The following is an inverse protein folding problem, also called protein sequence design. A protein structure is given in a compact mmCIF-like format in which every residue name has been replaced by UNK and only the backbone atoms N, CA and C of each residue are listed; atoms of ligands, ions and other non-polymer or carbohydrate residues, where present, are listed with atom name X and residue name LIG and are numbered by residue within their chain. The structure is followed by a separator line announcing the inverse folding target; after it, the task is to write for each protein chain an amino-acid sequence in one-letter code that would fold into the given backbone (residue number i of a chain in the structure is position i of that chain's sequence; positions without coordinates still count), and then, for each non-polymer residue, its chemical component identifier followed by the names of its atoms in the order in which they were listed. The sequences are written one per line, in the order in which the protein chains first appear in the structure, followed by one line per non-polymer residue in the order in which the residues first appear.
data_IF_109179510156
#
_entry.id   IF_109179510156
#
_cell.length_a   1.000
_cell.length_b   1.000
_cell.length_c   1.000
_cell.angle_alpha   90.00
_cell.angle_beta   90.00
_cell.angle_gamma   90.00
#
_symmetry.space_group_name_H-M   'P 1'
#
loop_
_entity.id
_entity.type
_entity.pdbx_description
1 polymer ?
#
# COMPACT_ATOMS: atom_id res chain seq x y z
N UNK A 1 20.90 9.40 13.68
CA UNK A 1 21.97 9.42 12.75
C UNK A 1 22.18 9.25 11.32
N UNK A 2 21.74 10.89 10.59
CA UNK A 2 21.32 10.62 9.33
C UNK A 2 23.15 10.16 8.68
N UNK A 3 23.19 9.38 7.87
CA UNK A 3 24.47 8.90 7.04
C UNK A 3 25.63 9.68 7.40
N UNK A 4 26.76 9.56 7.86
CA UNK A 4 28.03 10.52 7.72
C UNK A 4 28.80 9.01 7.14
N UNK A 5 29.17 9.46 6.16
CA UNK A 5 30.97 9.10 5.55
C UNK A 5 31.79 10.02 5.92
N UNK A 6 31.84 9.56 7.30
CA UNK A 6 33.33 10.96 7.82
C UNK A 6 34.82 10.38 7.19
N UNK A 7 35.13 9.22 6.10
CA UNK A 7 35.81 9.32 5.63
C UNK A 7 36.43 10.15 4.20
N UNK A 8 35.27 10.45 3.85
CA UNK A 8 35.33 11.27 2.22
C UNK A 8 33.97 13.02 2.41
N UNK A 9 34.19 13.18 3.62
CA UNK A 9 33.67 14.29 4.00
C UNK A 9 32.17 14.25 2.73
N UNK A 10 31.63 13.42 2.55
CA UNK A 10 30.42 13.17 1.88
C UNK A 10 29.33 13.24 2.97
N UNK A 11 29.14 14.89 3.42
CA UNK A 11 27.34 14.78 4.46
C UNK A 11 26.97 14.77 3.41
N UNK A 12 25.93 14.55 3.71
CA UNK A 12 24.81 14.99 3.29
C UNK A 12 24.30 15.50 4.74
N UNK A 13 24.20 17.09 3.99
CA UNK A 13 24.19 17.76 4.87
C UNK A 13 22.33 18.62 5.26
N UNK A 14 22.01 18.34 6.73
CA UNK A 14 21.03 18.03 6.91
C UNK A 14 20.68 19.76 6.89
N UNK A 15 20.91 20.42 6.37
CA UNK A 15 20.36 22.17 6.12
C UNK A 15 19.90 21.91 5.09
N UNK A 16 19.92 20.97 3.94
CA UNK A 16 19.39 20.49 2.67
C UNK A 16 18.23 19.91 2.33
N UNK A 17 18.15 19.13 3.17
CA UNK A 17 17.31 17.79 3.75
C UNK A 17 16.77 18.62 4.02
N UNK A 18 15.09 18.86 4.22
CA UNK A 18 13.91 18.44 5.45
C UNK A 18 14.47 17.17 5.94
N UNK A 19 13.94 17.77 6.97
CA UNK A 19 14.31 16.25 8.22
C UNK A 19 13.17 15.58 8.21
N UNK A 20 12.34 15.92 7.22
CA UNK A 20 11.13 14.60 6.85
C UNK A 20 11.13 14.06 5.89
N UNK A 21 12.15 14.39 4.67
CA UNK A 21 11.95 14.21 3.15
C UNK A 21 13.40 12.72 3.52
N UNK A 22 13.75 12.70 4.71
CA UNK A 22 14.86 11.59 4.51
C UNK A 22 15.22 10.87 5.01
N UNK A 23 14.47 10.55 6.03
CA UNK A 23 14.49 9.48 7.09
C UNK A 23 13.79 8.38 7.03
N UNK A 24 13.64 8.30 5.77
CA UNK A 24 13.05 6.09 5.37
C UNK A 24 13.85 5.37 6.33
N UNK A 25 12.93 4.33 7.10
CA UNK A 25 13.45 3.50 7.75
C UNK A 25 13.95 1.96 6.57
N UNK A 26 14.07 2.39 5.68
CA UNK A 26 15.03 1.48 4.43
C UNK A 26 16.18 1.33 5.44
N UNK A 27 16.69 0.01 5.01
CA UNK A 27 17.88 -0.57 5.72
C UNK A 27 18.07 -1.75 4.53
N UNK A 28 19.86 -1.79 4.31
CA UNK A 28 19.95 -2.97 3.83
C UNK A 28 19.46 -4.70 4.32
N UNK A 29 18.99 -4.12 5.46
CA UNK A 29 18.23 -5.80 6.15
C UNK A 29 16.74 -5.14 6.00
N UNK A 30 16.07 -4.21 6.14
CA UNK A 30 15.26 -4.45 5.77
C UNK A 30 14.74 -3.14 4.47
N UNK A 31 13.97 -3.70 3.49
CA UNK A 31 13.37 -2.73 2.66
C UNK A 31 11.11 -3.02 2.49
N UNK A 32 11.27 -1.41 2.66
CA UNK A 32 9.42 -1.26 2.00
C UNK A 32 9.47 -1.63 0.47
N UNK A 33 7.80 -2.38 0.42
CA UNK A 33 7.42 -2.47 -0.85
C UNK A 33 7.23 -0.57 -1.64
N UNK A 34 7.44 -0.57 -2.81
CA UNK A 34 7.49 0.71 -3.38
C UNK A 34 6.90 0.13 -4.78
N UNK A 35 6.56 1.36 -5.74
CA UNK A 35 5.81 1.11 -6.87
C UNK A 35 6.46 0.91 -7.77
N UNK A 36 6.06 -0.38 -8.76
CA UNK A 36 6.77 -1.33 -9.51
C UNK A 36 7.21 -0.43 -10.84
N UNK A 37 8.13 0.08 -11.31
CA UNK A 37 7.73 0.69 -12.57
C UNK A 37 8.25 -0.32 -13.98
N UNK A 38 8.11 -1.78 -13.39
CA UNK A 38 8.19 -3.05 -14.41
C UNK A 38 7.02 -3.49 -14.32
N UNK A 39 6.51 -3.02 -13.50
CA UNK A 39 5.03 -3.67 -13.70
C UNK A 39 4.08 -2.32 -13.92
N UNK A 40 3.61 -1.79 -14.70
CA UNK A 40 2.74 -0.71 -14.56
C UNK A 40 2.19 -0.61 -16.33
N UNK A 41 1.15 0.17 -16.41
CA UNK A 41 0.31 -0.05 -17.59
C UNK A 41 -0.34 1.39 -17.65
N UNK A 42 -0.32 2.07 -19.17
CA UNK A 42 -0.80 3.35 -19.27
C UNK A 42 0.77 4.06 -18.91
N UNK A 43 0.11 5.14 -18.98
CA UNK A 43 1.03 6.94 -18.58
C UNK A 43 0.76 7.09 -17.16
N UNK A 44 2.11 6.16 -16.24
CA UNK A 44 1.47 6.56 -14.82
C UNK A 44 3.91 7.11 -15.17
N UNK A 45 3.70 8.30 -14.44
CA UNK A 45 4.63 8.40 -13.86
C UNK A 45 4.85 8.31 -12.57
N UNK A 46 6.01 7.99 -11.87
CA UNK A 46 6.17 8.04 -10.07
C UNK A 46 7.19 9.24 -9.78
N UNK A 47 7.52 9.62 -8.58
CA UNK A 47 8.27 10.19 -7.96
C UNK A 47 8.50 9.86 -6.11
N UNK A 48 8.89 10.58 -5.57
CA UNK A 48 9.01 10.56 -4.11
C UNK A 48 9.41 9.00 -4.12
N UNK A 49 10.94 8.15 -4.53
CA UNK A 49 11.49 7.08 -4.21
C UNK A 49 10.30 6.07 -4.89
N UNK A 50 9.89 6.44 -5.67
CA UNK A 50 8.57 5.36 -6.29
C UNK A 50 7.56 5.59 -5.27
N UNK A 51 7.14 6.11 -4.70
CA UNK A 51 6.06 6.11 -3.70
C UNK A 51 4.58 6.77 -3.97
N UNK A 52 5.33 7.75 -5.08
CA UNK A 52 4.25 8.92 -5.73
C UNK A 52 3.85 8.65 -7.21
N UNK A 53 2.45 8.21 -7.38
CA UNK A 53 2.05 7.90 -8.76
C UNK A 53 1.22 8.78 -9.24
N UNK A 54 1.64 9.68 -10.80
CA UNK A 54 0.42 10.39 -11.18
C UNK A 54 0.02 9.77 -12.79
N UNK A 55 -0.65 9.58 -13.03
CA UNK A 55 -1.86 8.91 -13.62
C UNK A 55 -2.23 10.13 -14.78
N UNK A 56 -1.36 9.97 -16.08
CA UNK A 56 -2.31 11.24 -16.82
C UNK A 56 -2.84 11.18 -17.70
N UNK A 57 -3.59 9.44 -18.18
CA UNK A 57 -4.28 8.70 -18.75
C UNK A 57 -4.69 7.74 -18.28
N UNK A 58 -5.20 6.63 -18.30
CA UNK A 58 -5.74 5.58 -17.55
C UNK A 58 -4.63 4.42 -17.45
N UNK A 59 -4.77 4.46 -16.33
CA UNK A 59 -3.26 3.31 -15.95
C UNK A 59 -3.25 2.94 -14.57
N UNK A 60 -2.22 2.10 -14.63
CA UNK A 60 -2.09 0.92 -13.12
C UNK A 60 -0.54 1.02 -13.01
N UNK A 61 -0.71 0.40 -11.68
CA UNK A 61 1.12 0.27 -11.08
C UNK A 61 0.74 -1.10 -10.25
N UNK A 62 1.51 -1.73 -10.05
CA UNK A 62 1.89 -2.65 -8.68
C UNK A 62 2.82 -2.21 -7.60
N UNK A 63 2.69 -2.87 -6.63
CA UNK A 63 3.74 -2.40 -5.85
C UNK A 63 4.90 -3.74 -6.11
N UNK A 64 5.91 -3.57 -5.61
CA UNK A 64 7.24 -4.30 -5.83
C UNK A 64 7.21 -5.47 -4.99
N UNK A 65 6.56 -5.72 -3.93
CA UNK A 65 6.50 -6.82 -3.00
C UNK A 65 5.23 -7.71 -3.06
N UNK A 66 5.36 -8.73 -3.94
CA UNK A 66 4.22 -9.53 -3.49
C UNK A 66 3.78 -10.33 -2.78
N UNK A 67 3.23 -10.63 -1.40
CA UNK A 67 2.73 -11.45 -0.51
C UNK A 67 2.28 -12.95 -0.54
N UNK A 68 3.12 -14.00 0.00
CA UNK A 68 1.81 -15.24 -0.93
C UNK A 68 1.06 -15.68 0.80
N UNK A 69 1.61 -15.17 1.95
CA UNK A 69 1.06 -15.42 3.00
C UNK A 69 1.17 -14.13 4.03
N UNK A 70 0.51 -14.66 4.84
CA UNK A 70 -0.10 -13.51 5.86
C UNK A 70 -0.83 -12.11 5.87
N UNK A 71 -1.01 -11.27 6.96
CA UNK A 71 -1.59 -10.21 6.52
C UNK A 71 -1.10 -8.79 6.98
N UNK A 72 -1.29 -7.88 6.07
CA UNK A 72 -0.38 -7.10 4.89
C UNK A 72 -1.60 -5.74 5.38
N UNK A 73 -0.65 -4.56 5.67
CA UNK A 73 -1.42 -2.92 5.72
C UNK A 73 -0.21 -2.36 4.97
N UNK A 74 -1.17 -1.19 4.41
CA UNK A 74 -0.33 0.10 3.73
C UNK A 74 -1.39 1.05 3.56
N UNK A 75 -0.66 2.15 3.47
CA UNK A 75 -1.97 3.35 3.16
C UNK A 75 -1.49 4.54 2.18
N UNK A 76 -2.42 5.04 1.30
CA UNK A 76 -2.94 5.89 -0.13
C UNK A 76 -3.11 7.19 0.42
N UNK A 77 -2.33 8.12 0.53
CA UNK A 77 -2.53 9.42 0.24
C UNK A 77 -2.97 9.56 -1.05
N UNK A 78 -4.20 10.70 -1.16
CA UNK A 78 -4.93 10.99 -2.37
C UNK A 78 -4.75 12.50 -2.40
N UNK A 79 -3.48 12.65 -3.16
CA UNK A 79 -3.21 14.20 -3.53
C UNK A 79 -3.91 14.60 -4.01
N UNK A 80 -4.35 13.75 -5.24
CA UNK A 80 -5.49 14.14 -6.25
C UNK A 80 -6.37 13.20 -6.50
N UNK A 81 -7.36 12.89 -5.64
CA UNK A 81 -9.19 12.01 -5.56
C UNK A 81 -9.73 11.59 -7.30
N UNK A 82 -9.38 11.82 -8.41
CA UNK A 82 -10.12 11.98 -9.59
C UNK A 82 -9.58 10.41 -10.42
N UNK A 83 -11.11 9.90 -9.34
CA UNK A 83 -11.18 8.28 -10.45
C UNK A 83 -10.01 7.25 -10.02
N UNK A 84 -9.17 7.39 -8.54
CA UNK A 84 -8.36 6.10 -8.43
C UNK A 84 -9.03 5.26 -7.77
N UNK A 85 -8.63 3.99 -7.82
CA UNK A 85 -8.36 2.72 -7.68
C UNK A 85 -7.36 2.10 -6.73
N UNK A 86 -7.41 1.20 -5.66
CA UNK A 86 -6.65 1.13 -4.74
C UNK A 86 -7.38 0.02 -4.28
N UNK A 87 -6.72 -0.97 -4.20
CA UNK A 87 -6.53 -2.46 -3.65
C UNK A 87 -5.48 -3.14 -4.32
N UNK A 88 -5.94 -4.85 -4.57
CA UNK A 88 -4.77 -5.55 -4.32
C UNK A 88 -5.13 -6.21 -6.37
N UNK A 89 -4.57 -6.75 -7.20
CA UNK A 89 -4.37 -7.24 -8.07
C UNK A 89 -3.36 -8.74 -8.43
N UNK A 90 -4.08 -9.64 -9.02
CA UNK A 90 -3.24 -11.12 -9.15
C UNK A 90 -2.19 -10.37 -9.51
N UNK A 91 -0.82 -11.53 -8.95
CA UNK A 91 0.21 -11.64 -9.51
C UNK A 91 0.43 -12.77 -11.15
N UNK A 92 0.76 -12.18 -12.13
CA UNK A 92 0.65 -12.79 -13.09
C UNK A 92 -0.23 -12.42 -14.25
N UNK A 93 -0.87 -11.48 -13.93
CA UNK A 93 -2.21 -10.75 -14.60
C UNK A 93 -1.70 -10.34 -16.25
N UNK A 94 -1.76 -10.47 -17.14
CA UNK A 94 -1.35 -9.46 -18.43
C UNK A 94 -2.33 -8.90 -18.67
N UNK A 95 -2.87 -7.73 -17.53
CA UNK A 95 -3.55 -6.67 -18.03
C UNK A 95 -4.19 -6.53 -19.09
N UNK A 96 -5.23 -6.87 -19.65
CA UNK A 96 -5.17 -6.07 -21.14
C UNK A 96 -6.06 -4.55 -20.73
N UNK A 97 -5.93 -4.26 -20.07
CA UNK A 97 -6.98 -3.18 -19.96
C UNK A 97 -6.79 -1.42 -20.37
N UNK A 98 -6.90 -1.16 -21.47
CA UNK A 98 -6.46 0.21 -21.51
C UNK A 98 -7.66 1.81 -20.98
N UNK A 99 -8.28 0.63 -19.73
CA UNK A 99 -8.99 1.13 -18.72
C UNK A 99 -8.34 1.81 -17.34
N UNK A 100 -7.30 1.38 -17.19
CA UNK A 100 -6.55 2.37 -15.55
C UNK A 100 -6.94 1.30 -14.80
N UNK A 101 -7.97 0.71 -14.86
CA UNK A 101 -8.15 -0.91 -14.22
C UNK A 101 -7.89 -1.95 -14.70
N UNK A 102 -6.98 -3.22 -13.88
CA UNK A 102 -6.32 -4.42 -14.59
C UNK A 102 -7.88 -5.37 -14.65
N UNK A 103 -7.55 -6.43 -15.20
CA UNK A 103 -8.43 -7.87 -15.12
C UNK A 103 -7.67 -8.70 -13.52
N UNK A 104 -8.47 -8.96 -13.46
CA UNK A 104 -8.07 -9.90 -11.96
C UNK A 104 -7.36 -8.37 -11.00
N UNK A 105 -8.21 -7.63 -10.89
CA UNK A 105 -8.09 -6.55 -9.63
C UNK A 105 -8.85 -6.39 -8.84
N UNK A 106 -8.92 -6.70 -7.40
CA UNK A 106 -10.18 -6.03 -6.70
C UNK A 106 -9.89 -4.48 -6.39
N UNK A 107 -10.45 -3.79 -6.49
CA UNK A 107 -9.81 -1.90 -5.95
C UNK A 107 -11.60 -1.36 -5.63
N UNK A 108 -11.41 -0.30 -3.91
CA UNK A 108 -12.07 0.11 -4.02
C UNK A 108 -11.71 1.75 -4.66
N UNK A 109 -13.13 2.30 -5.55
CA UNK A 109 -12.74 3.37 -5.93
C UNK A 109 -13.16 4.82 -5.20
N UNK A 110 -13.19 5.71 -5.85
CA UNK A 110 -13.34 7.05 -5.14
C UNK A 110 -14.74 7.67 -4.61
N UNK A 111 -16.09 7.00 -4.91
CA UNK A 111 -17.02 6.65 -4.45
C UNK A 111 -17.39 5.66 -3.76
N UNK A 112 -16.28 5.07 -3.22
CA UNK A 112 -15.98 4.03 -1.81
C UNK A 112 -17.14 2.55 -2.76
N UNK A 113 -17.02 1.87 -3.72
CA UNK A 113 -17.52 0.94 -4.53
C UNK A 113 -16.44 -0.41 -4.76
N UNK A 114 -16.61 -1.05 -4.15
CA UNK A 114 -15.56 -2.48 -4.72
C UNK A 114 -16.11 -2.98 -6.09
N UNK A 115 -14.79 -2.56 -6.91
CA UNK A 115 -14.90 -3.24 -8.05
C UNK A 115 -13.90 -4.30 -8.32
N UNK A 116 -14.35 -5.69 -9.42
CA UNK A 116 -13.75 -6.16 -9.81
C UNK A 116 -13.51 -6.22 -11.33
N UNK A 117 -12.81 -6.71 -11.95
CA UNK A 117 -12.16 -6.74 -13.43
C UNK A 117 -13.15 -5.60 -14.07
N UNK A 118 -13.13 -4.23 -13.92
CA UNK A 118 -14.22 -3.43 -14.12
C UNK A 118 -15.73 -2.96 -13.79
N UNK A 119 -16.16 -4.29 -12.93
CA UNK A 119 -17.51 -4.14 -13.03
C UNK A 119 -17.93 -4.19 -11.29
N UNK A 120 -18.21 -3.48 -10.97
CA UNK A 120 -19.22 -2.60 -9.82
C UNK A 120 -19.36 -4.37 -9.12
N UNK A 121 -19.26 -4.83 -7.76
CA UNK A 121 -19.79 -5.70 -7.39
C UNK A 121 -20.61 -5.24 -6.52
N UNK A 122 -21.36 -4.31 -6.43
CA UNK A 122 -22.71 -3.69 -5.57
C UNK A 122 -22.49 -4.00 -3.97
N UNK A 123 -21.04 -3.76 -3.46
CA UNK A 123 -20.53 -3.36 -2.22
C UNK A 123 -19.61 -2.22 -2.08
N UNK A 124 -20.27 -2.11 -0.68
CA UNK A 124 -19.39 -0.45 -1.04
C UNK A 124 -18.91 -0.59 0.48
N UNK A 125 -17.00 -0.42 0.22
CA UNK A 125 -15.82 -0.40 1.21
C UNK A 125 -16.03 0.63 1.90
N UNK A 126 -16.16 1.95 1.71
CA UNK A 126 -16.00 3.01 2.29
C UNK A 126 -17.06 4.22 1.86
N UNK A 127 -17.05 5.45 2.61
CA UNK A 127 -17.96 6.07 2.49
C UNK A 127 -16.99 6.98 1.17
N UNK A 128 -17.32 8.39 0.33
CA UNK A 128 -16.97 9.15 -0.88
C UNK A 128 -15.58 9.61 -0.59
N UNK A 129 -14.61 9.72 -1.22
CA UNK A 129 -13.69 9.96 -1.05
C UNK A 129 -13.43 11.70 -1.18
N UNK A 130 -12.30 12.12 -1.08
CA UNK A 130 -12.17 13.60 -0.91
C UNK A 130 -10.48 13.27 -1.02
N UNK A 131 -10.31 15.05 -1.96
CA UNK A 131 -8.37 15.40 -1.81
C UNK A 131 -7.79 15.15 -0.34
N UNK A 132 -6.79 14.61 -0.23
CA UNK A 132 -6.24 14.69 1.36
C UNK A 132 -6.70 13.86 2.40
N UNK A 133 -8.07 12.92 1.64
CA UNK A 133 -7.80 11.69 2.54
C UNK A 133 -6.46 10.60 2.42
N UNK A 134 -7.04 10.33 3.25
CA UNK A 134 -5.82 8.35 3.28
C UNK A 134 -7.13 7.47 3.10
N UNK A 135 -6.31 6.52 2.59
CA UNK A 135 -7.17 5.29 2.41
C UNK A 135 -5.91 4.25 2.98
N UNK A 136 -6.85 3.54 4.24
CA UNK A 136 -5.67 2.25 4.09
C UNK A 136 -6.26 1.17 3.72
N UNK A 137 -5.26 -0.12 3.53
CA UNK A 137 -5.84 -1.32 3.23
C UNK A 137 -5.34 -1.95 4.13
N UNK A 138 -6.13 -2.90 4.47
CA UNK A 138 -5.87 -4.36 5.35
C UNK A 138 -6.16 -5.38 4.71
N UNK A 139 -5.10 -6.67 4.21
CA UNK A 139 -5.47 -7.78 3.58
C UNK A 139 -4.72 -8.44 3.97
N UNK A 140 -5.49 -10.19 4.41
CA UNK A 140 -5.49 -10.93 4.86
C UNK A 140 -5.23 -12.09 3.81
N UNK A 141 -4.20 -12.26 3.43
CA UNK A 141 -3.62 -13.37 2.13
C UNK A 141 -3.87 -14.79 2.22
N UNK A 142 -3.93 -15.37 3.66
CA UNK A 142 -4.31 -16.64 4.10
C UNK A 142 -5.77 -17.04 4.48
N UNK A 143 -6.52 -16.09 4.29
CA UNK A 143 -7.93 -16.09 4.49
C UNK A 143 -8.73 -15.34 2.98
N UNK A 144 -7.77 -15.07 1.69
CA UNK A 144 -8.34 -14.38 1.06
C UNK A 144 -9.56 -13.06 1.09
N UNK A 145 -9.17 -12.50 1.96
CA UNK A 145 -10.18 -11.06 2.63
C UNK A 145 -9.01 -9.79 2.81
N UNK A 146 -9.98 -8.71 2.23
CA UNK A 146 -9.37 -7.07 2.12
C UNK A 146 -10.42 -6.20 2.74
N UNK A 147 -9.95 -5.32 3.65
CA UNK A 147 -11.11 -3.93 4.29
C UNK A 147 -10.28 -2.71 3.05
N UNK A 148 -10.73 -1.66 3.62
CA UNK A 148 -10.80 -0.64 3.40
C UNK A 148 -10.84 0.24 4.67
N UNK A 149 -10.31 1.16 5.21
CA UNK A 149 -10.58 2.76 5.96
C UNK A 149 -10.16 3.84 5.00
N UNK A 150 -10.79 4.49 5.91
CA UNK A 150 -11.19 5.90 5.00
C UNK A 150 -10.63 7.00 6.31
N UNK A 151 -9.67 7.75 6.33
CA UNK A 151 -9.13 8.42 7.51
C UNK A 151 -9.21 7.45 8.59
N UNK A 152 -8.70 6.82 8.50
CA UNK A 152 -8.31 5.71 9.59
C UNK A 152 -9.71 5.22 10.43
N UNK A 153 -10.63 5.31 9.80
CA UNK A 153 -11.84 4.60 10.20
C UNK A 153 -12.29 3.61 8.93
N UNK A 154 -12.73 2.01 9.50
CA UNK A 154 -12.67 0.94 8.46
C UNK A 154 -13.87 1.06 8.30
N UNK A 155 -14.42 0.33 7.19
CA UNK A 155 -15.92 0.24 6.58
C UNK A 155 -16.36 -1.41 6.21
N UNK A 156 -17.34 -2.02 6.63
CA UNK A 156 -17.19 -3.24 6.41
C UNK A 156 -17.42 -3.07 4.44
N UNK A 157 -16.76 -4.12 4.08
CA UNK A 157 -16.21 -4.45 2.91
C UNK A 157 -17.58 -5.46 2.08
N UNK A 158 -18.13 -5.83 3.13
CA UNK A 158 -19.48 -6.76 2.60
C UNK A 158 -20.54 -6.14 2.46
N UNK A 159 -21.01 -5.44 2.77
CA UNK A 159 -22.17 -4.27 3.13
C UNK A 159 -22.50 -3.58 1.43
N UNK A 160 -23.75 -3.56 1.08
CA UNK A 160 -23.94 -2.54 -0.17
C UNK A 160 -23.97 -1.28 0.13
N UNK A 161 -23.96 -0.68 1.38
CA UNK A 161 -23.86 1.04 1.77
C UNK A 161 -23.00 1.20 2.50
N UNK A 162 -21.86 2.26 2.89
CA UNK A 162 -20.71 2.62 3.31
C UNK A 162 -21.31 2.46 5.16
N UNK A 163 -20.57 1.66 6.01
CA UNK A 163 -21.04 1.18 7.66
C UNK A 163 -19.63 1.30 7.93
N UNK A 164 -19.70 1.99 9.05
CA UNK A 164 -18.50 2.13 9.97
C UNK A 164 -18.17 0.53 10.56
N UNK A 165 -17.23 -0.21 10.89
CA UNK A 165 -16.63 -0.96 11.43
C UNK A 165 -15.42 -0.75 12.84
N UNK A 166 -15.57 -1.45 14.10
CA UNK A 166 -14.61 -1.45 14.54
C UNK A 166 -12.92 -2.46 14.35
N UNK A 167 -11.71 -1.60 14.61
CA UNK A 167 -10.51 -2.29 14.53
C UNK A 167 -10.86 -3.86 14.26
N UNK A 168 -11.72 -4.29 15.72
CA UNK A 168 -11.61 -5.58 16.22
C UNK A 168 -12.54 -6.43 15.13
N UNK A 169 -12.79 -5.75 14.49
CA UNK A 169 -14.15 -6.83 13.52
C UNK A 169 -13.16 -6.97 12.42
N UNK A 170 -11.72 -6.32 11.80
CA UNK A 170 -11.32 -6.18 10.77
C UNK A 170 -10.01 -7.43 11.92
N UNK A 171 -9.17 -7.13 12.86
CA UNK A 171 -8.51 -8.26 13.80
C UNK A 171 -9.31 -10.00 13.62
N UNK A 172 -10.69 -9.95 13.81
CA UNK A 172 -11.45 -11.16 14.02
C UNK A 172 -11.75 -11.62 12.26
N UNK A 173 -11.53 -10.84 11.54
CA UNK A 173 -11.33 -11.55 10.03
C UNK A 173 -12.86 -11.41 9.25
N UNK A 174 -13.87 -10.11 10.29
CA UNK A 174 -15.46 -9.98 10.23
C UNK A 174 -15.53 -9.17 8.58
N UNK A 175 -16.87 -9.28 8.03
CA UNK A 175 -17.18 -7.62 7.28
C UNK A 175 -16.29 -7.42 6.42
N UNK A 176 -15.23 -8.44 5.89
CA UNK A 176 -14.51 -8.36 4.55
C UNK A 176 -14.90 -8.34 3.00
N UNK A 177 -14.15 -7.99 2.05
CA UNK A 177 -14.37 -8.42 0.83
C UNK A 177 -13.96 -9.47 0.64
N UNK A 178 -14.76 -10.45 0.20
CA UNK A 178 -14.15 -12.13 -0.10
C UNK A 178 -13.28 -12.17 -1.46
N UNK A 179 -12.30 -12.69 -1.70
CA UNK A 179 -11.42 -12.61 -2.57
C UNK A 179 -11.26 -13.76 -2.85
N UNK A 180 -11.68 -15.14 -2.74
CA UNK A 180 -11.51 -16.47 -2.76
C UNK A 180 -11.91 -16.91 -4.24
N UNK A 181 -13.00 -15.91 -4.82
CA UNK A 181 -13.18 -16.31 -6.23
C UNK A 181 -12.53 -15.82 -7.30
N UNK A 182 -11.62 -14.68 -6.85
CA UNK A 182 -11.17 -13.61 -8.03
C UNK A 182 -9.93 -14.01 -8.01
N UNK A 183 -8.95 -13.69 -6.98
CA UNK A 183 -7.41 -13.44 -6.52
C UNK A 183 -7.30 -14.12 -5.50
N UNK A 184 -6.49 -15.52 -5.85
CA UNK A 184 -5.34 -15.97 -5.35
C UNK A 184 -3.92 -15.58 -4.01
N UNK A 185 -3.69 -14.49 -5.01
CA UNK A 185 -2.42 -14.35 -4.71
C UNK A 185 -2.05 -13.05 -5.10
N UNK A 186 -2.69 -11.78 -3.92
CA UNK A 186 -2.38 -10.45 -4.86
C UNK A 186 -1.45 -9.72 -4.19
N UNK A 187 -1.06 -8.48 -5.24
CA UNK A 187 -0.20 -7.16 -5.19
C UNK A 187 -1.01 -6.28 -4.94
N UNK A 188 -0.23 -5.34 -3.60
CA UNK A 188 -0.71 -3.90 -3.87
C UNK A 188 -1.14 -3.32 -5.37
N UNK A 189 -1.99 -2.83 -5.09
CA UNK A 189 -2.49 -2.45 -6.78
C UNK A 189 -3.06 -0.78 -6.38
N UNK A 190 -2.63 -0.26 -7.36
CA UNK A 190 -2.65 1.45 -7.68
C UNK A 190 -3.63 1.46 -9.66
N UNK A 191 -4.54 1.98 -9.67
CA UNK A 191 -4.84 2.39 -10.72
C UNK A 191 -5.60 3.52 -10.84
N UNK A 192 -6.07 4.05 -12.20
CA UNK A 192 -6.44 5.15 -12.13
C UNK A 192 -7.49 5.43 -13.92
N UNK A 193 -8.71 5.55 -13.66
CA UNK A 193 -9.74 5.40 -14.94
C UNK A 193 -10.23 7.12 -15.72
N UNK A 194 -9.34 7.62 -15.04
CA UNK A 194 -9.30 9.34 -15.18
C UNK A 194 -7.87 9.89 -15.71
N UNK A 195 -8.10 10.77 -16.35
CA UNK A 195 -6.71 11.60 -16.55
C UNK A 195 -6.26 12.51 -15.03
N UNK A 196 -4.90 12.60 -14.58
CA UNK A 196 -4.17 13.64 -13.47
C UNK A 196 -4.69 13.21 -11.82
N UNK A 197 -5.01 11.72 -11.42
CA UNK A 197 -5.31 11.01 -10.17
C UNK A 197 -3.67 10.97 -9.65
N UNK A 198 -3.58 11.73 -8.63
CA UNK A 198 -2.59 12.01 -8.08
C UNK A 198 -2.44 10.95 -6.40
N UNK A 199 -1.93 9.75 -6.41
CA UNK A 199 -1.99 9.02 -4.96
C UNK A 199 -0.15 8.96 -4.45
N UNK A 200 -0.18 9.46 -3.19
CA UNK A 200 1.05 8.61 -2.57
C UNK A 200 1.22 7.83 -1.74
N UNK A 201 1.62 6.59 -1.73
CA UNK A 201 1.63 5.61 -1.12
C UNK A 201 2.60 5.26 -0.18
N UNK A 202 2.48 4.48 0.94
CA UNK A 202 2.95 4.67 2.22
C UNK A 202 2.91 2.80 2.77
N UNK A 203 3.72 2.40 2.59
CA UNK A 203 3.97 1.03 2.87
C UNK A 203 4.91 0.66 4.34
N UNK A 204 5.33 1.74 5.02
CA UNK A 204 5.69 1.76 6.02
C UNK A 204 7.07 2.72 6.30
N UNK A 205 7.05 3.36 4.90
CA UNK A 205 8.19 4.42 5.00
C UNK A 205 8.10 5.43 5.41
N UNK A 206 6.87 6.24 5.37
CA UNK A 206 7.04 7.24 5.31
C UNK A 206 5.49 7.99 5.23
N UNK A 207 5.17 8.32 6.85
CA UNK A 207 3.91 8.67 7.63
C UNK A 207 3.14 10.16 6.93
N UNK A 208 4.33 10.86 6.55
CA UNK A 208 4.03 12.08 6.28
C UNK A 208 3.83 12.37 4.64
N UNK A 209 3.64 11.24 4.00
CA UNK A 209 3.75 11.14 2.99
C UNK A 209 4.45 12.08 1.71
N UNK A 210 5.54 12.22 1.95
CA UNK A 210 6.40 12.92 1.48
C UNK A 210 6.63 14.72 2.46
N UNK A 211 6.16 14.34 2.99
CA UNK A 211 6.12 16.00 4.09
C UNK A 211 5.00 16.48 3.90
N UNK A 212 4.08 16.28 2.82
CA UNK A 212 2.59 16.76 2.62
C UNK A 212 1.25 16.85 4.31
N UNK A 213 1.94 15.54 5.01
CA UNK A 213 0.75 15.49 5.71
C UNK A 213 1.91 15.61 7.02
N UNK A 214 2.90 16.35 7.66
CA UNK A 214 3.53 17.14 8.34
C UNK A 214 2.21 17.97 9.61
N UNK A 215 2.95 17.69 11.08
CA UNK A 215 2.19 19.04 12.10
C UNK A 215 2.25 19.69 11.75
N UNK A 216 2.79 20.48 10.77
CA UNK A 216 3.41 22.18 10.61
C UNK A 216 2.14 22.19 9.23
N UNK A 217 2.20 21.04 8.26
CA UNK A 217 1.05 21.68 7.07
C UNK A 217 -0.23 21.18 7.11
N UNK A 218 -0.90 20.11 7.85
CA UNK A 218 -2.24 19.62 8.02
C UNK A 218 -2.41 19.30 9.50
N UNK A 219 -4.00 19.54 8.89
CA UNK A 219 -4.78 19.42 10.33
C UNK A 219 -4.76 18.43 11.16
N UNK A 220 -3.81 17.09 10.87
CA UNK A 220 -3.75 16.13 10.73
C UNK A 220 -2.51 15.79 11.01
N UNK A 221 -2.39 15.00 12.23
CA UNK A 221 -1.06 14.81 12.95
C UNK A 221 -0.93 12.84 12.76
N UNK A 222 0.36 12.68 12.14
CA UNK A 222 1.06 11.22 11.90
C UNK A 222 0.78 10.81 13.81
N UNK A 223 0.74 9.52 13.76
CA UNK A 223 0.90 8.79 14.41
C UNK A 223 2.20 8.24 14.88
N UNK A 224 3.15 8.34 13.46
CA UNK A 224 3.78 7.46 13.28
C UNK A 224 3.91 5.82 13.99
N UNK A 225 2.79 5.21 13.98
CA UNK A 225 2.75 3.87 14.40
C UNK A 225 3.81 3.09 13.70
N UNK A 226 4.23 1.83 14.26
CA UNK A 226 4.75 0.94 13.95
C UNK A 226 3.66 -0.50 13.53
N UNK A 227 3.68 -1.53 13.03
CA UNK A 227 3.51 -2.59 13.26
C UNK A 227 3.97 -3.21 14.51
N UNK A 228 2.99 -4.48 14.79
CA UNK A 228 2.86 -5.58 16.05
C UNK A 228 5.12 -6.17 16.31
N UNK A 229 5.14 -5.71 15.02
CA UNK A 229 6.82 -6.08 14.81
C UNK A 229 8.00 -5.10 15.34
N UNK A 230 7.44 -3.91 14.77
CA UNK A 230 8.44 -2.51 15.52
C UNK A 230 8.84 -2.16 14.15
N UNK A 231 8.23 -2.56 12.90
CA UNK A 231 8.25 -1.81 11.52
C UNK A 231 7.19 -1.39 10.79
N UNK A 232 7.78 0.18 10.37
CA UNK A 232 6.93 1.08 9.73
C UNK A 232 6.60 2.20 10.46
N UNK A 233 6.16 3.22 9.39
CA UNK A 233 6.01 4.71 10.16
C UNK A 233 4.69 4.89 9.67
N UNK A 234 3.47 4.60 9.90
CA UNK A 234 1.93 4.81 9.24
C UNK A 234 1.48 5.96 9.79
N UNK A 235 0.42 6.56 8.99
CA UNK A 235 -0.02 7.90 9.60
C UNK A 235 -1.11 7.39 10.50
N UNK A 236 -2.20 6.01 10.44
CA UNK A 236 -2.88 5.23 11.34
C UNK A 236 -2.29 4.10 11.59
N UNK A 237 -2.39 3.21 12.85
CA UNK A 237 -1.88 2.51 13.35
C UNK A 237 -2.72 1.23 12.94
N UNK A 238 -1.80 0.44 12.19
CA UNK A 238 -2.56 -0.89 11.70
C UNK A 238 -3.06 -1.54 13.00
N UNK A 239 -4.24 -2.25 12.47
CA UNK A 239 -4.73 -3.36 12.94
C UNK A 239 -4.10 -4.58 13.79
N UNK A 240 -4.18 -4.81 14.66
CA UNK A 240 -3.14 -6.22 15.33
C UNK A 240 -3.49 -7.02 14.67
N UNK A 241 -2.08 -8.18 14.34
CA UNK A 241 -1.93 -8.91 13.10
C UNK A 241 -1.39 -8.39 11.98
N UNK A 242 -1.86 -7.22 11.74
CA UNK A 242 -1.70 -6.43 10.34
C UNK A 242 -0.40 -5.99 10.28
N UNK A 243 0.48 -6.64 9.29
CA UNK A 243 2.13 -6.05 9.26
C UNK A 243 2.33 -5.24 8.04
N UNK A 244 3.84 -4.47 8.21
CA UNK A 244 3.76 -3.87 6.86
C UNK A 244 4.35 -4.28 5.98
N UNK A 245 4.60 -4.07 4.73
CA UNK A 245 4.84 -4.56 3.34
C UNK A 245 6.61 -4.41 3.18
N UNK A 246 7.26 -4.74 4.17
CA UNK A 246 8.41 -5.01 3.96
C UNK A 246 9.38 -6.26 3.87
N UNK A 247 10.32 -6.30 4.13
CA UNK A 247 11.58 -7.59 3.59
C UNK A 247 11.42 -8.18 5.01
N UNK A 248 11.48 -7.75 6.18
CA UNK A 248 11.71 -8.10 7.58
C UNK A 248 10.31 -8.62 7.85
N UNK A 249 9.19 -8.49 7.47
CA UNK A 249 7.72 -9.71 7.98
C UNK A 249 8.02 -10.27 6.81
N UNK A 250 8.38 -10.67 5.50
CA UNK A 250 8.26 -11.93 4.53
C UNK A 250 8.80 -13.06 5.52
N UNK A 251 7.90 -13.88 5.35
CA UNK A 251 8.81 -15.38 5.70
C UNK A 251 9.94 -15.73 5.28
N UNK A 252 11.48 -16.41 6.19
CA UNK A 252 12.54 -16.11 5.84
C UNK A 252 12.13 -17.25 4.41
N UNK A 253 13.26 -17.56 3.61
CA UNK A 253 13.24 -17.92 2.26
C UNK A 253 13.14 -19.37 2.80
N UNK A 254 12.67 -20.38 2.65
CA UNK A 254 13.38 -21.97 3.06
C UNK A 254 13.71 -22.05 2.11
N UNK A 255 14.98 -22.34 1.70
CA UNK A 255 16.02 -23.04 1.49
C UNK A 255 15.58 -24.64 1.34
N UNK A 256 15.45 -25.26 0.20
CA UNK A 256 14.54 -26.62 0.68
C UNK A 256 15.55 -27.50 1.55
N UNK A 257 14.82 -28.71 1.64
CA UNK A 257 15.28 -29.86 2.66
C UNK A 257 16.30 -30.23 2.84
N UNK A 258 17.78 -29.99 2.24
CA UNK A 258 18.91 -30.17 2.13
C UNK A 258 19.62 -28.69 1.97
N UNK A 259 19.04 -27.78 2.97
CA UNK A 259 19.81 -26.30 3.08
C UNK A 259 21.23 -26.50 3.32
N UNK A 260 21.33 -27.61 4.55
CA UNK A 260 23.01 -27.70 5.56
C UNK A 260 23.26 -28.23 4.60
N UNK A 261 23.35 -29.00 3.80
CA UNK A 261 24.66 -29.30 2.64
C UNK A 261 25.04 -29.15 1.62
N UNK A 262 24.45 -27.50 1.36
CA UNK A 262 24.45 -26.42 0.15
C UNK A 262 25.84 -25.42 1.16
N UNK A 263 25.05 -25.29 2.21
CA UNK A 263 25.90 -24.20 2.78
C UNK A 263 27.28 -23.79 2.91
N UNK A 264 28.03 -25.28 3.21
CA UNK A 264 29.20 -25.90 3.31
C UNK A 264 29.99 -25.86 1.89
N UNK A 265 29.76 -25.58 0.86
CA UNK A 265 30.79 -25.95 -0.40
C UNK A 265 30.80 -24.76 -0.80
N UNK A 266 31.15 -23.18 -0.62
CA UNK A 266 31.32 -22.04 -0.52
C UNK A 266 32.85 -22.03 0.47
#
# INVERSE_FOLDING_TARGET
TIGADTANSNHLDSAVIAADDCAMPDSPENNFATLNLLDKRGTVTVSEGNLKAVNKVQGNITATIAPTSGKWYWEAYLNDHTNPYIGVQSVNTEGSGASGFSQDAVALNNTGDVYYDVSDQSKNGSANWASTNIISVAYDVDNNKIWWALNGQFYSADASTASTIAYSVVEAGNDAYDLSSQITHGVAFLGSSADDGIVTMNFGQDSTFAGVQDSSTSAKTPSNSADENGNGLFFYAPPSGFLALCTANLPEPTIGANSDTQADDH
#
